data_IF_391105227456
#
_entry.id   IF_391105227456
#
_cell.length_a   1.000
_cell.length_b   1.000
_cell.length_c   1.000
_cell.angle_alpha   90.00
_cell.angle_beta   90.00
_cell.angle_gamma   90.00
#
_symmetry.space_group_name_H-M   'P 1'
#
loop_
_entity.id
_entity.type
_entity.pdbx_description
1 polymer ?
#
# COMPACT_ATOMS: atom_id res chain seq x y z
N UNK A 1 -25.11 -14.36 -10.34
CA UNK A 1 -23.43 -15.02 -9.99
C UNK A 1 -23.42 -15.66 -8.17
N UNK A 2 -23.07 -14.46 -7.27
CA UNK A 2 -23.54 -14.82 -5.84
C UNK A 2 -24.47 -16.27 -5.55
N UNK A 3 -25.52 -16.02 -6.13
CA UNK A 3 -26.66 -16.94 -5.56
C UNK A 3 -26.17 -18.74 -5.85
N UNK A 4 -25.67 -18.24 -7.88
CA UNK A 4 -24.95 -19.33 -8.61
C UNK A 4 -24.04 -20.21 -7.82
N UNK A 5 -22.92 -19.64 -7.10
CA UNK A 5 -21.60 -19.84 -6.61
C UNK A 5 -21.16 -21.49 -5.77
N UNK A 6 -22.72 -21.75 -5.13
CA UNK A 6 -22.97 -22.59 -3.71
C UNK A 6 -23.36 -23.83 -4.80
N UNK A 7 -24.11 -23.59 -5.60
CA UNK A 7 -24.45 -24.59 -6.61
C UNK A 7 -22.84 -24.94 -7.71
N UNK A 8 -21.76 -24.19 -7.83
CA UNK A 8 -21.26 -24.23 -8.81
C UNK A 8 -20.18 -25.24 -8.58
N UNK A 9 -20.21 -25.47 -6.85
CA UNK A 9 -18.83 -26.41 -6.53
C UNK A 9 -17.37 -25.71 -6.61
N UNK A 10 -17.18 -24.58 -7.08
CA UNK A 10 -15.89 -23.82 -7.23
C UNK A 10 -14.78 -24.69 -6.50
N UNK A 11 -13.75 -24.95 -6.65
CA UNK A 11 -12.07 -25.60 -6.49
C UNK A 11 -12.10 -24.08 -5.64
N UNK A 12 -11.51 -24.51 -4.12
CA UNK A 12 -11.08 -23.72 -3.24
C UNK A 12 -10.23 -22.64 -3.75
N UNK A 13 -9.09 -23.29 -4.19
CA UNK A 13 -8.01 -21.90 -5.21
C UNK A 13 -8.84 -21.32 -5.98
N UNK A 14 -9.78 -21.58 -7.02
CA UNK A 14 -10.43 -20.74 -7.80
C UNK A 14 -11.20 -19.62 -6.82
N UNK A 15 -12.35 -19.98 -5.76
CA UNK A 15 -12.64 -19.30 -4.95
C UNK A 15 -11.34 -18.08 -4.51
N UNK A 16 -10.52 -19.02 -4.05
CA UNK A 16 -9.28 -17.92 -3.48
C UNK A 16 -9.06 -17.08 -4.31
N UNK A 17 -8.63 -17.46 -5.51
CA UNK A 17 -8.77 -16.61 -6.49
C UNK A 17 -9.59 -15.19 -6.95
N UNK A 18 -10.47 -15.70 -6.96
CA UNK A 18 -11.77 -14.64 -7.13
C UNK A 18 -11.91 -13.37 -5.94
N UNK A 19 -11.43 -14.01 -4.71
CA UNK A 19 -11.55 -12.88 -3.73
C UNK A 19 -11.20 -11.26 -4.20
N UNK A 20 -9.92 -11.41 -4.43
CA UNK A 20 -9.17 -10.02 -4.81
C UNK A 20 -9.93 -9.68 -5.71
N UNK A 21 -10.75 -9.61 -6.94
CA UNK A 21 -11.58 -8.84 -7.95
C UNK A 21 -12.71 -8.54 -7.36
N UNK A 22 -13.14 -9.42 -6.77
CA UNK A 22 -14.39 -9.42 -5.96
C UNK A 22 -14.72 -8.20 -4.85
N UNK A 23 -13.59 -7.85 -4.00
CA UNK A 23 -13.35 -7.67 -3.43
C UNK A 23 -12.93 -5.69 -4.06
N UNK A 24 -12.15 -5.82 -4.94
CA UNK A 24 -12.33 -4.14 -5.79
C UNK A 24 -13.51 -3.89 -6.25
N UNK A 25 -14.26 -4.74 -6.92
CA UNK A 25 -15.01 -4.11 -7.82
C UNK A 25 -16.15 -3.88 -6.91
N UNK A 26 -15.97 -3.16 -5.92
CA UNK A 26 -17.13 -2.44 -4.84
C UNK A 26 -18.34 -2.60 -4.65
N UNK A 27 -19.05 -3.38 -5.60
CA UNK A 27 -20.76 -3.79 -5.67
C UNK A 27 -21.14 -5.28 -5.31
N UNK A 28 -20.10 -6.36 -5.11
CA UNK A 28 -20.44 -7.75 -4.85
C UNK A 28 -20.02 -8.56 -3.24
N UNK A 29 -20.71 -8.08 -1.91
CA UNK A 29 -20.43 -8.27 -0.63
C UNK A 29 -20.96 -9.62 -0.67
N UNK A 30 -22.60 -9.69 -1.51
CA UNK A 30 -22.41 -11.54 -1.35
C UNK A 30 -21.51 -12.49 -2.23
N UNK A 31 -21.44 -12.13 -2.89
CA UNK A 31 -20.07 -12.65 -3.61
C UNK A 31 -18.84 -13.02 -2.89
N UNK A 32 -18.31 -11.59 -2.39
CA UNK A 32 -17.19 -12.07 -1.00
C UNK A 32 -17.69 -12.99 -0.50
N UNK A 33 -18.65 -13.23 0.15
CA UNK A 33 -18.74 -13.96 1.76
C UNK A 33 -19.04 -15.09 0.70
N UNK A 34 -19.92 -15.52 -0.59
CA UNK A 34 -19.75 -17.08 -0.95
C UNK A 34 -18.24 -17.37 -0.97
N UNK A 35 -17.31 -16.61 -2.16
CA UNK A 35 -16.22 -16.82 -2.32
C UNK A 35 -15.37 -17.43 -0.82
N UNK A 36 -15.23 -16.72 -0.19
CA UNK A 36 -14.87 -16.96 1.10
C UNK A 36 -15.27 -18.59 2.07
N UNK A 37 -16.46 -18.79 1.84
CA UNK A 37 -16.98 -20.02 1.96
C UNK A 37 -16.43 -21.27 1.25
N UNK A 38 -16.36 -20.63 0.16
CA UNK A 38 -15.81 -22.13 -0.81
C UNK A 38 -14.49 -21.81 -1.28
N UNK A 39 -13.88 -20.71 -0.53
CA UNK A 39 -12.13 -21.28 -0.49
C UNK A 39 -11.87 -21.90 1.10
N UNK A 40 -13.14 -22.78 1.75
CA UNK A 40 -12.68 -23.18 2.73
C UNK A 40 -11.99 -22.30 3.86
N UNK A 41 -11.78 -20.57 3.88
CA UNK A 41 -11.24 -20.13 4.25
C UNK A 41 -12.36 -19.54 5.86
N UNK A 42 -11.49 -20.04 6.97
CA UNK A 42 -12.52 -20.32 8.69
C UNK A 42 -12.81 -18.76 8.48
N UNK A 43 -14.26 -18.63 8.64
CA UNK A 43 -14.91 -17.31 9.36
C UNK A 43 -14.84 -18.26 10.69
N UNK A 44 -13.48 -18.79 11.24
CA UNK A 44 -14.05 -19.69 12.48
C UNK A 44 -14.44 -18.51 13.34
N UNK A 45 -15.53 -18.38 13.85
CA UNK A 45 -16.49 -18.22 14.79
C UNK A 45 -15.64 -18.53 16.36
N UNK A 46 -15.13 -19.67 16.59
CA UNK A 46 -14.42 -19.92 17.32
C UNK A 46 -12.90 -19.06 17.61
N UNK A 47 -12.87 -18.12 18.28
CA UNK A 47 -11.98 -17.13 18.53
C UNK A 47 -10.79 -18.19 19.64
N UNK A 48 -9.31 -18.23 19.35
CA UNK A 48 -8.29 -18.90 19.80
C UNK A 48 -8.61 -17.84 21.18
N UNK A 49 -8.14 -18.22 22.46
CA UNK A 49 -8.17 -18.24 24.21
C UNK A 49 -7.09 -16.85 23.86
N UNK A 50 -7.20 -15.92 24.84
CA UNK A 50 -6.14 -14.82 24.89
C UNK A 50 -4.57 -15.52 25.33
N UNK A 51 -4.64 -16.96 25.96
CA UNK A 51 -3.38 -17.41 26.40
C UNK A 51 -2.59 -18.59 25.19
N UNK A 52 -3.72 -19.00 23.76
CA UNK A 52 -3.38 -19.37 23.15
C UNK A 52 -2.62 -18.10 21.90
N UNK A 53 -3.06 -17.10 21.72
CA UNK A 53 -3.18 -15.67 20.99
C UNK A 53 -1.49 -15.33 21.68
N UNK A 54 -1.49 -15.02 23.12
CA UNK A 54 -0.06 -14.31 23.80
C UNK A 54 0.79 -16.07 23.12
N UNK A 55 0.87 -17.18 23.07
CA UNK A 55 1.33 -18.26 22.33
C UNK A 55 2.05 -17.88 20.89
N UNK A 56 1.06 -17.68 20.56
CA UNK A 56 1.58 -17.69 18.79
C UNK A 56 1.82 -15.95 18.66
N UNK A 57 1.82 -15.03 19.81
CA UNK A 57 2.62 -14.07 19.96
C UNK A 57 4.04 -14.01 19.71
N UNK A 58 4.10 -15.38 21.35
CA UNK A 58 5.47 -15.17 21.10
C UNK A 58 6.49 -16.15 20.74
N UNK A 59 5.93 -16.87 19.97
CA UNK A 59 6.53 -17.98 18.39
C UNK A 59 6.70 -16.97 17.54
N UNK A 60 5.55 -15.76 17.43
CA UNK A 60 6.12 -15.08 16.22
C UNK A 60 7.74 -14.01 16.47
N UNK A 61 7.93 -13.93 17.80
CA UNK A 61 8.62 -12.99 18.35
C UNK A 61 10.02 -13.64 18.36
N UNK A 62 9.79 -14.99 18.70
CA UNK A 62 10.91 -15.91 18.58
C UNK A 62 11.41 -16.49 17.40
N UNK A 63 10.87 -16.90 16.36
CA UNK A 63 10.95 -17.90 15.08
C UNK A 63 10.83 -16.91 13.74
N UNK A 64 10.42 -15.90 14.39
CA UNK A 64 9.79 -14.65 13.00
C UNK A 64 10.96 -14.25 12.69
N UNK A 65 10.99 -13.89 11.10
CA UNK A 65 12.04 -12.97 10.41
C UNK A 65 11.12 -11.80 10.00
N UNK A 66 11.89 -10.77 9.83
CA UNK A 66 11.00 -9.50 9.82
C UNK A 66 11.22 -8.85 8.71
N UNK A 67 12.52 -9.33 8.08
CA UNK A 67 12.68 -8.82 6.58
C UNK A 67 12.04 -9.94 5.96
N UNK A 68 12.06 -11.33 6.28
CA UNK A 68 11.07 -11.95 5.11
C UNK A 68 9.35 -11.61 5.29
N UNK A 69 9.16 -11.17 7.08
CA UNK A 69 7.85 -10.55 7.04
C UNK A 69 7.47 -9.25 6.25
N UNK A 70 8.61 -8.35 6.45
CA UNK A 70 8.49 -7.18 5.08
C UNK A 70 7.83 -7.87 3.69
N UNK A 71 8.74 -8.66 3.45
CA UNK A 71 8.49 -8.91 1.83
C UNK A 71 6.77 -9.75 1.85
N UNK A 72 6.64 -9.83 2.89
CA UNK A 72 5.11 -10.65 2.76
C UNK A 72 3.72 -9.31 2.76
N UNK A 73 4.26 -8.68 3.55
CA UNK A 73 3.48 -7.42 3.75
C UNK A 73 3.45 -6.74 2.79
N UNK A 74 4.30 -6.78 1.78
CA UNK A 74 4.52 -6.46 0.40
C UNK A 74 3.90 -6.82 -0.68
N UNK A 75 3.61 -8.27 -0.93
CA UNK A 75 3.05 -9.43 -1.65
C UNK A 75 1.45 -8.88 -2.00
N UNK A 76 1.49 -8.41 -3.27
CA UNK A 76 -0.10 -7.83 -3.74
C UNK A 76 -1.26 -8.80 -3.81
N UNK A 77 -1.14 -9.72 -3.68
CA UNK A 77 -2.00 -10.79 -3.06
C UNK A 77 -2.77 -10.90 -1.98
N UNK A 78 -1.74 -9.93 -0.77
CA UNK A 78 -1.89 -9.83 1.10
C UNK A 78 -3.12 -8.30 0.55
N UNK A 79 -2.92 -7.91 -0.50
CA UNK A 79 -2.95 -6.32 -0.26
C UNK A 79 -2.57 -5.05 0.55
N UNK A 80 -1.95 -5.88 1.74
CA UNK A 80 -1.31 -4.91 2.97
C UNK A 80 -0.95 -3.46 2.78
N UNK A 81 -0.19 -3.35 1.70
CA UNK A 81 0.32 -2.36 1.47
C UNK A 81 -0.55 -1.33 0.59
N UNK A 82 -1.55 -1.77 -0.05
CA UNK A 82 -2.74 -1.24 -0.77
C UNK A 82 -3.53 -0.41 0.38
N UNK A 83 -3.83 -0.95 1.32
CA UNK A 83 -4.82 -0.25 2.45
C UNK A 83 -4.16 0.18 3.54
N UNK A 84 -2.93 0.04 3.84
CA UNK A 84 -2.42 0.29 5.02
C UNK A 84 -1.04 0.97 4.35
N UNK A 85 -0.90 2.61 5.35
CA UNK A 85 0.36 3.21 5.00
C UNK A 85 1.77 2.55 5.98
N UNK A 86 3.30 2.21 5.31
CA UNK A 86 4.23 3.00 6.26
C UNK A 86 5.16 3.85 6.19
N UNK A 87 5.09 4.78 7.32
CA UNK A 87 6.40 5.95 6.70
C UNK A 87 5.92 6.88 5.63
N UNK A 88 4.26 7.25 5.83
CA UNK A 88 3.97 7.40 4.70
C UNK A 88 3.96 7.10 3.06
N UNK A 89 3.76 5.76 3.19
CA UNK A 89 3.54 5.10 1.70
C UNK A 89 2.72 3.99 2.01
N UNK A 90 1.54 3.61 0.97
CA UNK A 90 0.74 3.03 0.90
C UNK A 90 -0.79 3.32 0.91
N UNK A 91 -2.06 2.78 1.17
CA UNK A 91 -3.19 3.18 1.28
C UNK A 91 -2.98 3.53 2.81
N UNK A 92 -4.41 4.10 2.55
CA UNK A 92 -5.29 5.19 3.86
C UNK A 92 -6.92 4.46 4.15
N UNK A 93 -7.01 3.22 3.69
CA UNK A 93 -8.07 2.53 3.83
C UNK A 93 -8.03 1.74 5.24
N UNK A 94 -6.87 1.28 5.89
CA UNK A 94 -6.58 0.94 6.54
C UNK A 94 -5.69 1.72 7.65
N UNK A 95 -5.52 1.62 9.27
CA UNK A 95 -4.65 2.55 9.82
C UNK A 95 -3.17 2.53 9.42
N UNK A 96 -2.54 3.91 9.50
CA UNK A 96 -1.38 3.71 9.24
C UNK A 96 -0.49 2.98 10.63
N UNK A 97 0.37 2.12 9.87
CA UNK A 97 0.77 0.87 10.85
C UNK A 97 2.50 1.54 11.36
N UNK A 98 2.66 2.51 10.95
CA UNK A 98 4.39 3.51 10.82
C UNK A 98 4.70 2.77 12.34
N UNK A 99 3.64 2.70 13.20
CA UNK A 99 4.34 2.80 14.68
C UNK A 99 3.76 1.61 15.65
N UNK A 100 3.12 0.73 14.65
CA UNK A 100 1.89 -0.30 15.30
C UNK A 100 3.07 -1.52 16.24
N UNK A 101 3.89 -1.72 15.97
CA UNK A 101 4.34 -2.87 17.05
C UNK A 101 5.32 -1.68 17.81
N UNK A 102 5.33 -0.59 17.76
CA UNK A 102 5.72 -0.13 19.56
C UNK A 102 4.08 0.41 19.85
N UNK A 103 3.06 0.99 19.52
CA UNK A 103 2.41 1.26 20.22
C UNK A 103 0.96 -0.01 20.15
N UNK A 104 1.35 -1.12 19.91
CA UNK A 104 0.33 -2.27 20.52
C UNK A 104 1.29 -3.71 20.84
N UNK A 105 0.59 -4.88 21.90
CA UNK A 105 1.63 -5.65 22.27
C UNK A 105 1.18 -7.08 20.87
N UNK A 106 1.89 -7.67 20.63
CA UNK A 106 2.24 -8.42 19.83
C UNK A 106 0.59 -9.45 19.65
N UNK A 107 0.30 -9.94 21.05
CA UNK A 107 -0.72 -10.94 20.95
C UNK A 107 -2.40 -9.56 20.04
N UNK A 108 -2.02 -8.77 20.01
CA UNK A 108 -3.20 -7.47 19.27
C UNK A 108 -3.25 -8.05 18.12
N UNK A 109 -1.65 -7.72 17.53
CA UNK A 109 -1.37 -8.07 15.97
C UNK A 109 -1.63 -9.30 15.71
N UNK A 110 -1.55 -10.28 16.32
CA UNK A 110 -2.08 -11.92 15.96
C UNK A 110 -3.82 -11.70 15.66
N UNK A 111 -4.14 -11.11 16.81
CA UNK A 111 -5.70 -11.33 16.92
C UNK A 111 -6.39 -10.12 15.36
N UNK A 112 -5.32 -9.10 15.51
CA UNK A 112 -6.07 -8.07 14.11
C UNK A 112 -5.85 -9.02 12.58
N UNK A 113 -4.80 -9.30 12.37
CA UNK A 113 -4.72 -10.60 11.57
C UNK A 113 -5.80 -11.41 11.28
N UNK A 114 -5.73 -12.42 12.25
CA UNK A 114 -6.57 -13.65 12.12
C UNK A 114 -8.43 -12.76 12.17
N UNK A 115 -8.52 -11.61 13.18
CA UNK A 115 -9.66 -11.70 13.22
C UNK A 115 -9.81 -10.05 13.05
N UNK A 116 -10.11 -9.43 11.52
CA UNK A 116 -9.66 -8.03 11.38
C UNK A 116 -10.87 -7.23 12.00
N UNK A 117 -12.41 -8.13 12.58
CA UNK A 117 -13.65 -7.51 12.72
C UNK A 117 -13.56 -7.44 14.41
N UNK A 118 -12.63 -8.11 14.89
CA UNK A 118 -12.97 -8.03 16.56
C UNK A 118 -12.76 -6.83 17.39
N UNK A 119 -11.53 -6.54 16.83
CA UNK A 119 -11.36 -4.90 17.33
C UNK A 119 -10.88 -3.79 16.40
N UNK A 120 -11.55 -3.42 15.75
CA UNK A 120 -11.79 -1.82 14.72
C UNK A 120 -11.36 -0.79 15.53
N UNK A 121 -10.27 -0.06 14.96
CA UNK A 121 -9.85 1.26 15.06
C UNK A 121 -10.91 2.21 15.01
N UNK A 122 -11.01 3.73 16.04
CA UNK A 122 -12.05 4.34 15.88
C UNK A 122 -11.46 5.03 14.41
N UNK A 123 -12.63 5.45 13.70
CA UNK A 123 -12.31 6.25 12.14
C UNK A 123 -12.54 4.88 11.11
N UNK A 124 -12.37 3.65 11.47
CA UNK A 124 -11.68 2.14 10.31
C UNK A 124 -13.00 1.61 10.10
N UNK A 125 -14.23 2.30 10.96
CA UNK A 125 -15.50 1.01 10.47
C UNK A 125 -15.61 1.57 8.96
N UNK A 126 -16.49 0.08 8.84
CA UNK A 126 -16.67 0.23 7.80
C UNK A 126 -18.19 0.42 7.49
N UNK A 127 -18.97 0.94 6.76
CA UNK A 127 -20.53 1.44 6.20
C UNK A 127 -20.84 0.88 4.69
N UNK A 128 -22.16 -0.04 4.90
CA UNK A 128 -22.70 0.47 3.43
C UNK A 128 -23.92 1.57 3.15
N UNK A 129 -23.63 2.42 2.39
CA UNK A 129 -25.17 3.14 2.11
C UNK A 129 -25.45 2.47 0.90
N UNK A 130 -26.76 2.61 1.24
CA UNK A 130 -27.89 2.03 0.58
C UNK A 130 -28.58 3.78 0.09
N UNK A 131 -28.19 4.06 -1.51
CA UNK A 131 -28.93 5.15 -2.20
C UNK A 131 -30.79 5.19 -2.71
N UNK A 132 -30.78 5.90 -2.72
CA UNK A 132 -32.53 6.37 -2.96
C UNK A 132 -32.39 5.52 -4.65
N UNK A 133 -31.10 5.82 -5.51
CA UNK A 133 -31.36 5.21 -6.52
C UNK A 133 -30.16 3.86 -6.77
N UNK A 134 -31.05 3.27 -5.38
CA UNK A 134 -30.78 1.36 -5.20
C UNK A 134 -29.31 1.48 -5.64
N UNK A 135 -28.15 2.17 -5.63
CA UNK A 135 -26.64 1.96 -5.29
C UNK A 135 -25.93 1.67 -3.75
N UNK A 136 -25.39 0.29 -3.88
CA UNK A 136 -24.81 -0.35 -2.80
C UNK A 136 -23.66 0.31 -2.48
N UNK A 137 -23.14 1.20 -1.68
CA UNK A 137 -21.49 1.81 -1.76
C UNK A 137 -21.09 1.46 -0.13
N UNK A 138 -19.76 1.19 -0.15
CA UNK A 138 -19.18 0.49 1.37
C UNK A 138 -17.67 1.12 0.86
N UNK A 139 -17.63 1.54 2.51
CA UNK A 139 -16.07 2.35 2.67
C UNK A 139 -16.43 2.77 4.16
N UNK A 140 -15.25 3.20 4.60
CA UNK A 140 -15.25 3.95 5.79
C UNK A 140 -15.23 5.66 5.51
N UNK A 141 -15.98 5.97 6.66
CA UNK A 141 -16.60 7.51 6.22
C UNK A 141 -14.95 8.17 6.73
N UNK A 142 -14.63 9.00 6.11
CA UNK A 142 -13.86 9.98 5.91
C UNK A 142 -13.97 11.20 6.02
N UNK A 143 -15.16 11.60 5.86
CA UNK A 143 -15.44 13.26 6.11
C UNK A 143 -17.48 12.85 6.06
N UNK A 144 -18.07 13.56 7.12
CA UNK A 144 -19.22 13.75 7.45
C UNK A 144 -19.83 15.00 7.87
N UNK A 145 -20.53 15.05 6.87
CA UNK A 145 -21.29 17.29 7.62
C UNK A 145 -22.73 16.91 7.22
N UNK A 146 -23.47 17.84 7.51
CA UNK A 146 -25.05 17.94 7.58
C UNK A 146 -25.53 17.48 6.40
N UNK A 147 -25.19 17.77 5.33
CA UNK A 147 -25.20 17.73 3.32
C UNK A 147 -24.50 16.46 2.64
N UNK A 148 -23.51 16.22 3.22
CA UNK A 148 -22.29 15.43 2.34
C UNK A 148 -21.56 14.39 3.44
N UNK A 149 -21.68 13.28 2.92
CA UNK A 149 -20.43 12.19 3.76
C UNK A 149 -19.77 11.54 2.23
N UNK A 150 -18.21 11.21 3.44
CA UNK A 150 -17.49 11.06 1.95
C UNK A 150 -17.11 9.61 2.48
N UNK A 151 -17.43 8.73 1.84
CA UNK A 151 -16.48 7.16 1.74
C UNK A 151 -15.36 7.03 1.39
N UNK A 152 -14.37 6.29 2.05
CA UNK A 152 -13.31 5.81 1.09
C UNK A 152 -13.41 4.57 1.07
N UNK A 153 -14.00 4.13 -0.21
CA UNK A 153 -13.99 2.72 -0.74
C UNK A 153 -12.72 1.69 -0.15
N UNK A 154 -12.69 0.17 -0.67
CA UNK A 154 -11.53 -0.66 -0.59
C UNK A 154 -10.55 -0.21 -1.87
N UNK A 155 -10.88 0.56 -3.12
CA UNK A 155 -9.80 1.04 -3.82
C UNK A 155 -9.33 2.18 -3.25
N UNK A 156 -9.85 2.82 -2.24
CA UNK A 156 -8.89 4.17 -1.41
C UNK A 156 -9.18 4.97 -2.45
N UNK A 157 -10.62 5.16 -2.99
CA UNK A 157 -11.27 5.91 -3.59
C UNK A 157 -11.58 6.69 -2.96
N UNK A 158 -11.98 7.99 -3.09
CA UNK A 158 -12.79 9.14 -2.07
C UNK A 158 -13.92 9.44 -2.86
N UNK A 159 -15.71 8.63 -2.36
CA UNK A 159 -16.68 8.81 -2.72
C UNK A 159 -17.83 9.90 -2.19
N UNK A 160 -17.90 10.99 -2.94
CA UNK A 160 -19.19 11.70 -2.10
C UNK A 160 -20.45 11.35 -2.37
N UNK A 161 -21.08 11.23 -1.01
CA UNK A 161 -22.60 10.79 -1.49
C UNK A 161 -23.44 12.09 -0.63
N UNK A 162 -24.35 12.74 -1.50
CA UNK A 162 -25.24 13.61 -1.03
C UNK A 162 -26.33 13.14 0.76
N UNK A 163 -25.97 13.68 1.72
CA UNK A 163 -27.14 12.99 2.95
C UNK A 163 -28.33 12.51 2.58
N UNK A 164 -28.93 13.60 1.62
CA UNK A 164 -30.61 13.62 1.02
C UNK A 164 -30.63 12.62 0.09
N UNK A 165 -29.85 11.59 -0.58
CA UNK A 165 -29.87 10.70 -1.51
C UNK A 165 -29.55 9.07 -0.77
N UNK A 166 -29.57 9.12 0.56
CA UNK A 166 -28.56 7.85 1.41
C UNK A 166 -30.14 7.53 1.96
N UNK A 167 -30.50 6.30 1.57
CA UNK A 167 -31.91 5.57 1.85
C UNK A 167 -31.72 4.73 3.03
N UNK A 168 -30.58 4.14 3.56
CA UNK A 168 -30.48 3.56 4.47
C UNK A 168 -28.58 3.34 4.62
N UNK A 169 -27.91 3.44 5.80
CA UNK A 169 -26.73 3.07 6.50
C UNK A 169 -26.96 1.83 7.14
N UNK A 170 -25.80 1.17 6.74
CA UNK A 170 -25.76 -0.07 7.96
C UNK A 170 -23.97 -0.51 7.88
N UNK A 171 -23.58 -0.79 9.33
CA UNK A 171 -22.39 -1.07 9.80
C UNK A 171 -21.81 -2.39 9.23
N UNK A 172 -20.73 -2.81 8.71
CA UNK A 172 -20.51 -3.81 7.96
C UNK A 172 -18.78 -4.32 8.54
N UNK A 173 -18.43 -3.92 10.17
CA UNK A 173 -17.35 -3.94 10.31
C UNK A 173 -16.05 -3.75 9.61
N UNK A 174 -15.00 -4.63 9.78
CA UNK A 174 -13.70 -4.53 8.93
C UNK A 174 -13.62 -4.34 7.64
N UNK A 175 -13.37 -3.18 6.78
CA UNK A 175 -13.07 -3.53 5.44
C UNK A 175 -11.63 -4.48 5.25
N UNK A 176 -11.11 -4.75 6.41
CA UNK A 176 -9.58 -6.16 6.24
C UNK A 176 -10.66 -7.02 6.01
N UNK A 177 -10.13 -8.11 5.33
CA UNK A 177 -10.79 -9.48 4.98
C UNK A 177 -10.25 -10.33 6.24
N UNK A 178 -11.50 -11.46 6.87
CA UNK A 178 -11.13 -12.12 7.55
C UNK A 178 -11.01 -12.85 6.66
N UNK A 179 -9.64 -14.33 6.67
CA UNK A 179 -9.37 -15.07 6.05
C UNK A 179 -7.64 -14.75 5.42
N UNK A 180 -7.30 -13.49 4.96
CA UNK A 180 -6.02 -12.77 4.20
C UNK A 180 -4.45 -13.90 4.56
N UNK A 181 -4.57 -14.10 5.59
CA UNK A 181 -3.12 -14.71 6.11
C UNK A 181 -3.38 -16.03 5.71
N UNK A 182 -4.44 -17.10 5.63
CA UNK A 182 -5.04 -18.22 5.61
C UNK A 182 -3.54 -19.22 4.56
N UNK A 183 -3.72 -18.31 3.43
CA UNK A 183 -2.63 -18.90 2.30
C UNK A 183 -1.32 -19.01 2.70
N UNK A 184 -1.03 -18.14 3.67
CA UNK A 184 0.25 -18.03 4.24
C UNK A 184 0.51 -19.23 4.77
N UNK A 185 2.30 -19.68 4.48
CA UNK A 185 2.59 -21.07 5.42
C UNK A 185 2.45 -20.28 6.40
N UNK A 186 2.64 -21.50 8.09
CA UNK A 186 2.97 -21.13 9.40
C UNK A 186 4.19 -20.40 9.72
N UNK A 187 5.34 -20.71 9.42
CA UNK A 187 6.46 -19.81 9.60
C UNK A 187 6.68 -18.30 8.75
N UNK A 188 5.43 -18.15 7.49
CA UNK A 188 5.16 -16.93 7.29
C UNK A 188 4.21 -16.06 7.51
N UNK A 189 3.78 -16.97 8.73
CA UNK A 189 2.75 -16.02 9.11
C UNK A 189 3.64 -15.41 10.77
N UNK A 190 4.56 -15.77 11.24
CA UNK A 190 5.18 -15.72 11.81
C UNK A 190 6.21 -14.65 11.44
N UNK A 191 6.80 -14.48 10.38
CA UNK A 191 7.66 -13.63 9.72
C UNK A 191 6.64 -12.33 9.43
N UNK A 192 5.44 -12.14 9.50
CA UNK A 192 4.99 -11.51 9.25
C UNK A 192 4.47 -10.66 10.26
N UNK A 193 4.15 -11.15 11.45
CA UNK A 193 3.90 -10.83 12.75
C UNK A 193 4.93 -10.49 13.49
N UNK A 194 6.70 -10.84 13.12
CA UNK A 194 7.44 -10.44 13.52
C UNK A 194 7.86 -8.75 12.98
N UNK A 195 7.58 -8.59 11.71
CA UNK A 195 7.76 -7.46 11.04
C UNK A 195 7.13 -6.13 11.59
N UNK A 196 5.22 -6.79 11.91
CA UNK A 196 4.75 -5.82 12.00
C UNK A 196 5.10 -5.42 13.52
N UNK A 197 5.73 -5.78 14.58
CA UNK A 197 6.19 -6.01 15.37
C UNK A 197 7.45 -4.81 16.22
N UNK A 198 8.33 -4.85 15.08
CA UNK A 198 9.24 -3.97 14.60
C UNK A 198 9.08 -2.66 14.71
N UNK A 199 7.94 -2.25 13.91
CA UNK A 199 7.40 -0.98 13.28
C UNK A 199 7.53 0.28 14.50
N UNK A 200 7.91 1.19 14.13
CA UNK A 200 8.17 2.12 14.94
C UNK A 200 9.15 1.84 16.72
N UNK A 201 9.83 0.92 16.59
CA UNK A 201 10.84 1.14 17.30
C UNK A 201 11.93 1.14 16.48
N UNK A 202 12.74 2.20 17.52
CA UNK A 202 14.48 2.25 17.27
C UNK A 202 15.09 1.03 16.10
N UNK A 203 15.22 1.10 14.66
CA UNK A 203 16.18 0.12 14.39
C UNK A 203 16.33 0.17 12.77
N UNK A 204 16.36 -1.10 12.09
CA UNK A 204 16.17 -1.17 10.61
C UNK A 204 14.91 -1.02 9.82
N UNK A 205 13.46 -0.90 11.10
CA UNK A 205 12.14 -0.93 10.56
C UNK A 205 11.69 0.50 10.92
N UNK A 206 12.60 1.11 11.67
CA UNK A 206 12.14 2.03 11.91
C UNK A 206 11.63 3.47 11.04
N UNK A 207 10.09 3.27 10.44
CA UNK A 207 9.79 4.13 9.33
C UNK A 207 9.02 5.15 10.14
N UNK A 208 9.57 6.07 11.31
CA UNK A 208 9.11 7.48 11.75
C UNK A 208 9.92 8.22 11.54
N UNK A 209 11.28 7.57 11.12
CA UNK A 209 12.53 8.63 10.45
C UNK A 209 11.46 9.27 9.03
N UNK A 210 11.42 10.46 8.93
CA UNK A 210 11.18 11.29 8.13
C UNK A 210 12.25 11.63 6.93
N UNK A 211 12.39 12.22 5.75
CA UNK A 211 13.33 12.51 5.47
C UNK A 211 13.65 11.08 4.03
N UNK A 212 12.95 10.46 3.94
CA UNK A 212 12.88 9.15 3.28
C UNK A 212 12.05 9.15 1.93
N UNK A 213 12.72 8.46 0.66
CA UNK A 213 11.64 8.47 -0.22
C UNK A 213 10.84 7.16 -0.28
N UNK A 214 9.66 7.02 0.21
CA UNK A 214 8.89 5.28 0.26
C UNK A 214 8.01 5.38 -0.32
N UNK A 215 7.56 6.29 -1.90
CA UNK A 215 6.75 6.02 -2.77
C UNK A 215 7.29 6.85 -4.18
N UNK A 216 7.36 6.39 -4.81
CA UNK A 216 7.71 6.39 -6.35
C UNK A 216 6.43 5.91 -7.41
N UNK A 217 6.85 6.38 -8.48
CA UNK A 217 5.71 6.39 -9.72
C UNK A 217 6.92 5.97 -10.46
N UNK A 218 6.98 4.84 -11.60
CA UNK A 218 8.10 4.15 -11.99
C UNK A 218 7.67 4.26 -13.71
N UNK A 219 7.87 5.04 -14.90
CA UNK A 219 7.63 4.66 -16.08
C UNK A 219 8.55 4.66 -17.16
N UNK A 220 8.29 3.60 -18.17
CA UNK A 220 9.09 2.92 -19.08
C UNK A 220 9.00 3.74 -20.58
N UNK A 221 9.76 4.38 -21.01
CA UNK A 221 9.72 4.42 -22.50
C UNK A 221 9.88 3.42 -23.26
N UNK A 222 9.02 3.52 -24.38
CA UNK A 222 9.23 2.16 -25.11
C UNK A 222 8.74 2.82 -26.91
N UNK A 223 9.33 1.51 -27.71
CA UNK A 223 8.94 2.36 -29.09
C UNK A 223 7.09 2.57 -28.99
N UNK A 224 6.40 2.26 -28.49
CA UNK A 224 4.67 2.46 -28.59
C UNK A 224 4.46 4.10 -28.26
N UNK A 225 4.78 4.35 -26.90
CA UNK A 225 5.01 5.55 -26.17
C UNK A 225 6.25 6.50 -26.14
N UNK A 226 7.13 6.25 -27.59
CA UNK A 226 8.09 7.51 -27.56
C UNK A 226 7.73 8.92 -28.15
N UNK A 227 6.34 8.87 -28.90
CA UNK A 227 5.82 9.99 -29.31
C UNK A 227 5.67 10.98 -27.79
N UNK A 228 5.59 10.74 -26.51
CA UNK A 228 5.19 11.19 -25.60
C UNK A 228 6.17 12.25 -24.95
N UNK A 229 5.93 13.30 -25.28
CA UNK A 229 6.97 14.74 -24.99
C UNK A 229 7.70 14.43 -23.78
N UNK A 230 8.82 14.08 -24.15
CA UNK A 230 9.81 14.13 -23.09
C UNK A 230 10.11 14.73 -21.62
N UNK A 231 9.69 16.26 -21.71
CA UNK A 231 9.44 17.30 -20.61
C UNK A 231 8.70 16.88 -20.10
N UNK A 232 7.28 15.85 -20.09
CA UNK A 232 6.24 15.55 -19.27
C UNK A 232 6.61 14.33 -18.46
N UNK A 233 7.68 13.64 -19.07
CA UNK A 233 7.77 12.66 -17.61
C UNK A 233 8.91 12.94 -16.85
N UNK A 234 9.74 13.90 -17.78
CA UNK A 234 10.89 14.72 -16.74
C UNK A 234 10.56 15.70 -15.93
N UNK A 235 9.42 16.06 -16.37
CA UNK A 235 8.03 16.78 -15.58
C UNK A 235 7.63 15.97 -14.38
N UNK A 236 7.52 14.83 -14.55
CA UNK A 236 6.86 13.85 -13.26
C UNK A 236 5.17 14.23 -13.47
N UNK A 237 5.11 14.74 -14.86
CA UNK A 237 3.46 14.91 -15.11
C UNK A 237 2.64 13.79 -14.91
N UNK A 238 1.47 13.86 -13.88
CA UNK A 238 0.79 13.17 -12.83
C UNK A 238 -0.69 12.44 -13.86
N UNK A 239 -0.41 13.04 -14.93
CA UNK A 239 -1.57 12.71 -16.23
C UNK A 239 -1.09 11.45 -16.82
N UNK A 240 -0.15 11.16 -17.05
CA UNK A 240 0.24 10.16 -17.88
C UNK A 240 0.18 8.60 -17.06
N UNK A 241 -0.90 8.38 -18.45
CA UNK A 241 -1.48 6.99 -17.90
C UNK A 241 -0.16 5.76 -17.75
N UNK A 242 0.66 5.74 -17.80
CA UNK A 242 1.69 4.65 -17.90
C UNK A 242 2.34 4.89 -16.50
N UNK A 243 2.12 5.73 -15.61
CA UNK A 243 2.86 5.44 -14.25
C UNK A 243 2.73 5.25 -13.27
N UNK A 244 3.83 3.25 -13.15
CA UNK A 244 3.16 2.67 -12.28
C UNK A 244 3.30 3.18 -10.81
N UNK A 245 2.73 2.87 -9.74
CA UNK A 245 3.06 3.06 -8.44
C UNK A 245 4.29 1.76 -7.90
N UNK A 246 5.11 2.44 -7.08
CA UNK A 246 6.07 1.41 -6.45
C UNK A 246 6.36 2.09 -5.32
N UNK A 247 5.97 1.08 -4.11
CA UNK A 247 6.63 1.08 -2.99
C UNK A 247 7.68 0.79 -2.65
N UNK A 248 8.86 1.28 -1.34
CA UNK A 248 9.77 1.00 -1.19
C UNK A 248 9.60 0.14 0.26
N UNK A 249 10.92 -0.74 0.30
CA UNK A 249 10.81 -1.33 1.71
C UNK A 249 10.69 0.01 2.72
N UNK A 250 10.83 0.07 4.33
CA UNK A 250 10.82 0.27 5.19
C UNK A 250 12.10 1.41 5.26
N UNK A 251 13.34 0.48 4.90
CA UNK A 251 14.42 1.55 4.48
C UNK A 251 14.71 2.41 3.35
N UNK A 252 13.67 2.46 2.89
CA UNK A 252 13.33 3.47 1.77
C UNK A 252 14.49 3.00 0.42
N UNK A 253 14.45 1.71 0.20
CA UNK A 253 15.28 1.17 -0.74
C UNK A 253 13.99 0.18 -1.66
N UNK A 254 13.88 1.42 -3.04
CA UNK A 254 13.06 0.85 -3.77
C UNK A 254 13.79 -0.60 -4.21
N UNK A 255 13.69 -1.70 -4.21
CA UNK A 255 14.25 -2.55 -4.33
C UNK A 255 14.27 -3.00 -6.03
N UNK A 256 15.14 -3.81 -6.58
CA UNK A 256 14.98 -4.33 -8.06
C UNK A 256 13.84 -5.21 -8.20
N UNK A 257 13.76 -5.99 -7.76
CA UNK A 257 12.22 -6.76 -7.39
C UNK A 257 11.02 -6.31 -7.76
N UNK A 258 10.84 -4.95 -7.13
CA UNK A 258 9.81 -4.04 -7.41
C UNK A 258 9.87 -3.35 -8.72
N UNK A 259 11.10 -2.69 -9.33
CA UNK A 259 10.94 -2.61 -10.60
C UNK A 259 10.70 -3.98 -11.62
N UNK A 260 11.74 -4.98 -11.43
CA UNK A 260 11.08 -6.09 -11.93
C UNK A 260 9.62 -6.52 -12.09
N UNK A 261 9.18 -6.36 -11.09
CA UNK A 261 7.52 -6.55 -10.72
C UNK A 261 6.81 -5.95 -11.40
N UNK A 262 7.18 -4.45 -11.91
CA UNK A 262 6.15 -3.36 -12.19
C UNK A 262 6.24 -3.82 -14.01
N UNK A 263 8.09 -3.81 -14.37
CA UNK A 263 8.29 -4.23 -15.45
C UNK A 263 9.38 -5.25 -16.07
N UNK A 264 8.23 -6.67 -16.38
CA UNK A 264 9.32 -7.84 -16.78
C UNK A 264 10.46 -7.51 -17.27
N UNK A 265 10.41 -6.29 -18.22
CA UNK A 265 10.91 -6.49 -19.86
C UNK A 265 12.00 -5.20 -19.73
N UNK A 266 11.86 -4.50 -18.70
CA UNK A 266 12.63 -3.36 -18.68
C UNK A 266 13.55 -2.96 -18.99
N UNK A 267 14.92 -4.09 -19.49
CA UNK A 267 16.07 -4.01 -19.65
C UNK A 267 15.95 -3.72 -21.25
N UNK A 268 15.11 -4.24 -22.45
CA UNK A 268 14.56 -3.68 -23.51
C UNK A 268 14.35 -2.44 -23.85
N UNK A 269 14.24 -1.46 -22.64
CA UNK A 269 13.30 0.33 -23.33
C UNK A 269 14.11 1.14 -23.49
N UNK A 270 13.95 2.50 -23.88
CA UNK A 270 14.81 3.16 -23.94
C UNK A 270 15.03 4.38 -23.16
N UNK A 271 14.17 4.19 -21.89
CA UNK A 271 14.41 4.74 -20.44
C UNK A 271 13.66 4.46 -19.30
N UNK A 272 14.37 3.91 -18.37
CA UNK A 272 13.57 3.53 -17.03
C UNK A 272 13.54 5.16 -16.13
N UNK A 273 12.05 5.76 -15.80
CA UNK A 273 12.02 6.79 -15.16
C UNK A 273 11.68 6.53 -13.88
N UNK A 274 11.86 7.01 -12.80
CA UNK A 274 11.17 6.78 -10.94
C UNK A 274 11.64 8.17 -10.80
N UNK A 275 10.00 8.75 -10.39
CA UNK A 275 9.43 10.07 -9.77
C UNK A 275 9.09 9.37 -8.34
N UNK A 276 9.71 10.54 -8.04
CA UNK A 276 8.99 11.04 -6.12
C UNK A 276 8.28 12.40 -5.77
N UNK A 277 8.01 12.54 -4.48
CA UNK A 277 7.08 13.87 -4.26
C UNK A 277 7.84 14.09 -3.09
N UNK A 278 8.38 15.20 -2.77
CA UNK A 278 8.39 16.17 -1.25
C UNK A 278 8.03 17.47 -1.51
N UNK A 279 7.67 18.11 0.00
CA UNK A 279 7.51 19.28 0.57
C UNK A 279 8.56 19.70 1.03
N UNK A 280 9.06 20.88 0.76
CA UNK A 280 9.85 21.80 0.76
C UNK A 280 9.18 23.29 1.89
N UNK A 281 9.13 23.08 3.20
CA UNK A 281 8.29 24.20 3.74
C UNK A 281 8.80 25.90 3.27
N UNK A 282 9.93 26.00 3.10
CA UNK A 282 10.42 27.24 2.77
C UNK A 282 11.01 27.39 1.27
N UNK A 283 11.81 25.82 0.57
CA UNK A 283 12.26 25.74 -0.12
C UNK A 283 13.35 26.44 0.18
N UNK A 284 14.77 26.61 -0.81
CA UNK A 284 15.61 26.35 -1.27
C UNK A 284 16.38 25.08 -1.53
N UNK A 285 17.88 25.48 -0.78
CA UNK A 285 18.85 24.29 -1.63
C UNK A 285 18.39 23.28 -0.51
N UNK A 286 18.17 21.86 -1.06
CA UNK A 286 18.10 20.43 -0.31
C UNK A 286 19.19 19.88 -1.03
N UNK A 287 19.43 18.93 0.32
CA UNK A 287 20.63 18.05 -0.01
C UNK A 287 20.12 16.29 0.02
N UNK A 288 20.33 16.36 -0.83
CA UNK A 288 19.86 14.84 -1.44
C UNK A 288 20.96 13.85 -0.77
N UNK A 289 21.12 12.72 -0.68
CA UNK A 289 21.85 11.44 -0.43
C UNK A 289 21.21 10.33 -1.35
N UNK A 290 21.52 9.37 -2.32
CA UNK A 290 21.14 8.80 -3.09
C UNK A 290 22.15 7.58 -3.95
N UNK A 291 21.73 6.31 -3.46
CA UNK A 291 22.22 5.46 -3.87
C UNK A 291 21.56 4.41 -4.49
N UNK A 292 22.39 3.89 -5.35
CA UNK A 292 22.40 3.20 -6.44
C UNK A 292 22.35 3.76 -8.44
N UNK A 293 22.36 2.72 -9.29
CA UNK A 293 22.58 3.53 -10.70
C UNK A 293 21.67 4.49 -11.22
N UNK A 294 21.81 5.64 -10.94
CA UNK A 294 20.87 6.93 -11.80
C UNK A 294 21.84 7.30 -12.78
N UNK A 295 21.60 7.60 -14.11
CA UNK A 295 22.09 8.31 -15.44
C UNK A 295 22.11 9.75 -15.56
N UNK A 296 20.55 10.10 -14.80
CA UNK A 296 20.25 11.79 -15.23
C UNK A 296 19.35 11.76 -14.23
N UNK A 297 18.56 13.24 -13.77
CA UNK A 297 17.79 14.00 -12.95
C UNK A 297 17.19 14.96 -13.17
N UNK A 298 16.13 15.17 -12.54
CA UNK A 298 15.48 16.61 -13.00
C UNK A 298 14.24 16.98 -11.90
N UNK A 299 14.99 17.84 -11.84
CA UNK A 299 14.05 18.55 -10.27
C UNK A 299 12.77 19.32 -10.77
N UNK A 300 11.02 19.07 -10.99
CA UNK A 300 10.19 19.81 -11.33
C UNK A 300 10.36 20.08 -13.05
N UNK A 301 11.57 19.06 -13.73
CA UNK A 301 11.45 19.04 -15.09
C UNK A 301 12.58 19.92 -15.12
N UNK A 302 13.19 20.38 -14.48
CA UNK A 302 14.89 21.49 -14.50
C UNK A 302 15.68 19.98 -14.19
N UNK A 303 16.80 20.09 -15.19
CA UNK A 303 18.04 19.13 -15.23
C UNK A 303 19.01 19.53 -14.14
N UNK A 304 19.48 18.24 -13.31
CA UNK A 304 20.06 18.64 -12.13
C UNK A 304 21.16 17.23 -12.58
N UNK A 305 22.50 17.64 -11.65
CA UNK A 305 23.66 16.68 -11.58
C UNK A 305 23.34 15.35 -10.31
N UNK A 306 22.82 14.32 -10.88
CA UNK A 306 23.10 13.03 -9.88
C UNK A 306 24.25 12.63 -8.97
N UNK A 307 24.33 12.23 -8.03
CA UNK A 307 25.34 11.68 -7.63
C UNK A 307 25.20 11.59 -6.00
N UNK A 308 26.27 10.60 -5.79
CA UNK A 308 25.72 9.57 -4.29
C UNK A 308 25.44 11.30 -3.34
N UNK A 309 25.67 11.88 -3.27
CA UNK A 309 25.01 13.29 -2.40
C UNK A 309 25.12 14.20 -3.48
N UNK A 310 24.16 14.83 -3.50
CA UNK A 310 23.65 16.02 -4.38
C UNK A 310 23.20 17.15 -4.08
N UNK A 311 22.62 18.53 -4.14
CA UNK A 311 22.16 19.62 -4.37
C UNK A 311 21.04 19.86 -5.46
N UNK A 312 20.00 20.17 -5.03
CA UNK A 312 18.95 21.15 -5.70
C UNK A 312 18.21 21.99 -5.32
N UNK A 313 17.70 23.51 -6.11
CA UNK A 313 17.32 24.48 -5.64
C UNK A 313 15.38 23.88 -5.89
N UNK A 314 14.88 23.90 -4.61
CA UNK A 314 13.39 23.40 -4.41
C UNK A 314 12.67 24.82 -4.06
N UNK A 315 11.78 24.52 -4.77
CA UNK A 315 10.48 25.56 -4.09
C UNK A 315 10.19 25.63 -3.30
N UNK A 316 9.41 26.33 -2.66
CA UNK A 316 8.28 26.16 -1.72
C UNK A 316 7.22 25.35 -2.03
N UNK A 317 6.86 24.47 -0.84
CA UNK A 317 5.64 23.75 -1.17
C UNK A 317 5.99 22.24 -2.14
N UNK A 318 5.27 21.86 -2.54
CA UNK A 318 5.47 20.16 -3.63
C UNK A 318 6.09 20.70 -4.70
N UNK A 319 7.41 19.71 -4.47
CA UNK A 319 8.01 19.27 -5.86
C UNK A 319 8.32 17.93 -6.27
N UNK A 320 9.03 18.02 -6.73
CA UNK A 320 8.60 16.28 -8.04
C UNK A 320 10.20 16.13 -8.38
N UNK A 321 10.83 15.33 -8.03
CA UNK A 321 12.36 14.44 -8.11
C UNK A 321 11.91 13.54 -8.97
N UNK A 322 12.38 13.18 -10.52
CA UNK A 322 12.56 12.59 -11.56
C UNK A 322 13.86 12.20 -11.98
N UNK A 323 13.96 10.56 -11.67
CA UNK A 323 15.57 10.27 -11.77
C UNK A 323 15.69 9.08 -13.18
N UNK A 324 16.20 9.71 -14.11
CA UNK A 324 16.43 8.60 -14.96
C UNK A 324 17.31 6.59 -14.51
N UNK A 325 16.98 6.26 -14.57
CA UNK A 325 17.75 4.87 -13.78
C UNK A 325 18.47 4.01 -14.89
N UNK A 326 19.51 3.70 -14.56
CA UNK A 326 20.35 2.90 -15.40
C UNK A 326 19.93 1.33 -15.20
N UNK A 327 19.30 0.88 -16.22
CA UNK A 327 18.54 -0.29 -16.42
C UNK A 327 19.50 -1.92 -16.00
N UNK A 328 20.75 -1.59 -16.17
CA UNK A 328 21.90 -2.66 -15.92
C UNK A 328 21.73 -2.42 -14.39
N UNK A 329 21.80 -1.46 -13.59
CA UNK A 329 21.81 -1.25 -12.25
C UNK A 329 20.67 -1.67 -11.75
N UNK A 330 20.07 -1.26 -12.10
CA UNK A 330 18.31 -0.93 -11.57
C UNK A 330 17.77 -2.46 -10.46
N UNK A 331 18.87 -3.27 -11.18
CA UNK A 331 18.06 -4.79 -10.00
C UNK A 331 19.05 -4.56 -8.52
N UNK A 332 19.90 -3.51 -8.76
CA UNK A 332 20.65 -3.08 -7.42
C UNK A 332 19.43 -2.42 -5.96
N UNK A 333 18.26 -2.19 -6.63
CA UNK A 333 17.72 -0.71 -6.37
C UNK A 333 18.33 0.51 -6.15
N UNK A 334 17.22 1.52 -5.40
CA UNK A 334 17.67 3.01 -5.55
C UNK A 334 17.07 3.03 -3.88
N UNK A 335 18.06 4.18 -2.95
CA UNK A 335 17.23 4.82 -2.11
C UNK A 335 17.64 6.28 -2.06
N UNK A 336 17.01 7.34 -1.53
CA UNK A 336 16.74 8.54 -1.92
C UNK A 336 16.40 8.96 -0.35
N UNK A 337 17.25 9.75 0.07
CA UNK A 337 16.96 10.55 1.50
C UNK A 337 17.96 11.95 1.63
N UNK A 338 16.68 12.88 2.06
CA UNK A 338 16.96 14.46 1.96
C UNK A 338 16.53 14.96 3.75
N UNK A 339 17.18 15.32 4.99
CA UNK A 339 16.33 15.63 5.98
C UNK A 339 15.46 16.44 5.91
N UNK A 340 16.01 17.68 5.23
CA UNK A 340 15.18 18.81 5.58
C UNK A 340 13.48 18.91 4.66
N UNK A 341 13.07 17.64 4.24
CA UNK A 341 11.99 17.54 3.18
C UNK A 341 11.17 16.46 3.66
N UNK A 342 9.86 16.69 3.88
CA UNK A 342 9.07 15.66 3.67
C UNK A 342 8.33 14.65 2.79
N UNK A 343 8.88 14.04 2.13
CA UNK A 343 8.23 12.86 0.89
C UNK A 343 6.94 12.74 1.64
N UNK A 344 6.17 12.64 0.40
CA UNK A 344 4.87 12.34 0.26
C UNK A 344 4.82 11.34 -0.21
N UNK A 345 3.29 10.18 0.10
CA UNK A 345 2.94 9.28 -0.80
C UNK A 345 1.95 10.21 -1.89
N UNK A 346 1.94 9.62 -2.94
CA UNK A 346 1.64 9.67 -4.57
C UNK A 346 0.04 10.15 -4.63
#
# INVERSE_FOLDING_TARGET
LAGDLPKAKLPAEVARAGLRPAREGGQNQPLVQALIKAAGLTLSDAQLTPAEMQTLARQALASGDAVRGERIYRRTELACAACHAIGGAGGKVGPDLTSIGASSPTDYLVESLLYPSAKIKEGYHSVIITTKDQQELSGVITKETDTELTLRNAANIEVPVAVKNIAKRSSAGSLMPAGLIDGLLPDERFDLVKFLSQLGRPGDFDAAKGGVARAWRLYIVTSKNQEVRMERVVGGDPTLDDWVPALTLVSGLLAGETITTAYPNFLNTRGLYAATRFESATGGVIKFTLTGGVKDAWLNGVPIRPGTEFTALARAGANTLVLQLNETRAAAGIKLTAADVSFRSN
#
